data_IF_930111211634
#
_entry.id   IF_930111211634
#
_cell.length_a   1.000
_cell.length_b   1.000
_cell.length_c   1.000
_cell.angle_alpha   90.00
_cell.angle_beta   90.00
_cell.angle_gamma   90.00
#
_symmetry.space_group_name_H-M   'P 1'
#
loop_
_entity.id
_entity.type
_entity.pdbx_description
1 polymer ?
#
# COMPACT_ATOMS: atom_id res chain seq x y z
N UNK A 1 -17.61 -9.76 5.74
CA UNK A 1 -17.36 -9.19 4.58
C UNK A 1 -15.88 -8.38 5.63
N UNK A 2 -14.96 -8.97 6.43
CA UNK A 2 -13.32 -8.46 6.49
C UNK A 2 -12.85 -9.62 6.95
N UNK A 3 -12.64 -10.73 6.87
CA UNK A 3 -11.87 -11.61 7.55
C UNK A 3 -10.41 -11.92 6.90
N UNK A 4 -10.47 -12.00 5.78
CA UNK A 4 -9.47 -11.83 5.18
C UNK A 4 -7.96 -10.54 5.10
N UNK A 5 -8.53 -9.64 5.44
CA UNK A 5 -8.00 -8.10 5.19
C UNK A 5 -7.50 -8.10 6.77
N UNK A 6 -8.20 -8.66 7.59
CA UNK A 6 -7.42 -9.27 9.12
C UNK A 6 -6.77 -10.12 9.22
N UNK A 7 -6.76 -11.61 8.41
CA UNK A 7 -5.93 -12.24 8.36
C UNK A 7 -4.11 -11.88 8.06
N UNK A 8 -4.48 -11.44 7.11
CA UNK A 8 -2.90 -10.85 6.46
C UNK A 8 -2.32 -9.36 7.37
N UNK A 9 -3.18 -8.71 8.19
CA UNK A 9 -3.23 -7.88 8.87
C UNK A 9 -2.81 -8.34 10.38
N UNK A 10 -3.31 -9.93 10.54
CA UNK A 10 -3.47 -10.21 11.64
C UNK A 10 -2.27 -10.85 11.68
N UNK A 11 -1.30 -12.32 10.78
CA UNK A 11 -0.51 -12.64 10.03
C UNK A 11 0.81 -11.50 10.65
N UNK A 12 0.37 -10.36 10.27
CA UNK A 12 1.78 -9.34 10.40
C UNK A 12 1.85 -8.55 11.53
N UNK A 13 0.98 -8.44 11.92
CA UNK A 13 1.34 -8.05 13.83
C UNK A 13 1.75 -9.07 15.18
N UNK A 14 1.54 -10.51 14.63
CA UNK A 14 1.46 -11.58 15.26
C UNK A 14 2.86 -12.21 15.30
N UNK A 15 3.84 -12.07 14.51
CA UNK A 15 4.46 -12.47 13.98
C UNK A 15 6.22 -12.52 14.30
N UNK A 16 6.38 -10.75 15.07
CA UNK A 16 7.47 -10.59 15.40
C UNK A 16 7.08 -9.31 16.88
N UNK A 17 7.29 -10.11 17.74
CA UNK A 17 6.76 -9.67 19.17
C UNK A 17 7.64 -8.75 19.57
N UNK A 18 9.14 -8.66 19.15
CA UNK A 18 10.17 -7.87 19.47
C UNK A 18 10.91 -6.75 18.75
N UNK A 19 10.04 -6.41 17.43
CA UNK A 19 9.97 -5.16 16.70
C UNK A 19 9.76 -4.01 17.54
N UNK A 20 10.26 -2.90 17.97
CA UNK A 20 10.07 -1.54 18.27
C UNK A 20 9.03 -1.54 17.28
N UNK A 21 8.26 -1.68 16.18
CA UNK A 21 7.30 -1.28 15.23
C UNK A 21 5.79 -2.18 16.01
N UNK A 22 6.33 -3.24 15.86
CA UNK A 22 5.17 -4.29 17.05
C UNK A 22 4.46 -3.98 18.61
N UNK A 23 5.46 -3.27 19.27
CA UNK A 23 5.64 -2.12 20.57
C UNK A 23 4.31 -0.95 20.21
N UNK A 24 5.21 -0.41 19.67
CA UNK A 24 4.74 1.22 19.22
C UNK A 24 3.55 0.83 18.79
N UNK A 25 2.74 -0.16 17.73
CA UNK A 25 1.82 -0.74 17.19
C UNK A 25 0.59 -0.61 18.17
N UNK A 26 1.11 -1.28 19.47
CA UNK A 26 0.01 -1.58 20.72
C UNK A 26 -0.19 -0.73 21.49
N UNK A 27 0.94 0.36 21.53
CA UNK A 27 1.28 1.47 22.49
C UNK A 27 -0.11 2.91 21.82
N UNK A 28 -0.24 2.72 20.75
CA UNK A 28 -0.66 4.07 20.22
C UNK A 28 -2.10 3.74 19.37
N UNK A 29 -3.15 4.23 20.79
CA UNK A 29 -4.06 4.42 20.43
C UNK A 29 -4.39 5.65 19.45
N UNK A 30 -4.52 5.10 17.93
CA UNK A 30 -5.17 6.36 17.05
C UNK A 30 -5.79 7.06 17.23
N UNK A 31 -7.10 6.66 18.42
CA UNK A 31 -8.47 7.20 18.37
C UNK A 31 -8.29 8.37 19.55
N UNK A 32 -7.19 8.74 19.86
CA UNK A 32 -6.97 9.52 20.48
C UNK A 32 -6.51 11.31 19.90
N UNK A 33 -7.31 11.81 19.91
CA UNK A 33 -7.88 12.93 19.50
C UNK A 33 -6.64 14.06 18.96
N UNK A 34 -5.40 13.79 19.73
CA UNK A 34 -3.84 14.39 19.75
C UNK A 34 -3.29 14.04 18.35
N UNK A 35 -3.14 13.11 18.11
CA UNK A 35 -2.86 12.39 16.99
C UNK A 35 -3.15 12.71 15.25
N UNK A 36 -4.73 13.19 15.74
CA UNK A 36 -5.53 13.44 14.57
C UNK A 36 -4.86 15.23 13.97
N UNK A 37 -4.05 15.16 13.79
CA UNK A 37 -3.82 16.68 13.35
C UNK A 37 -3.96 16.85 11.32
N UNK A 38 -4.19 18.38 11.17
CA UNK A 38 -4.58 18.13 9.71
C UNK A 38 -3.80 18.14 8.97
N UNK A 39 -2.39 17.95 9.65
CA UNK A 39 -1.24 17.25 8.66
C UNK A 39 -1.87 15.68 8.20
N UNK A 40 -1.85 15.04 9.47
CA UNK A 40 -2.25 13.89 9.43
C UNK A 40 -3.27 13.38 8.71
N UNK A 41 -4.12 13.91 8.49
CA UNK A 41 -5.44 13.55 8.01
C UNK A 41 -5.69 13.76 6.50
N UNK A 42 -4.79 15.09 6.11
CA UNK A 42 -4.15 15.41 4.77
C UNK A 42 -2.64 14.53 4.18
N UNK A 43 -2.35 13.96 4.72
CA UNK A 43 -1.41 12.82 4.42
C UNK A 43 -1.96 11.48 3.99
N UNK A 44 -2.82 11.53 5.04
CA UNK A 44 -4.04 10.03 5.47
C UNK A 44 -4.67 9.97 3.84
N UNK A 45 -5.21 11.08 3.82
CA UNK A 45 -6.27 11.08 2.67
C UNK A 45 -5.61 10.45 1.14
N UNK A 46 -4.51 11.48 1.29
CA UNK A 46 -3.36 11.63 0.22
C UNK A 46 -3.08 10.16 -0.22
N UNK A 47 -2.58 9.38 1.24
CA UNK A 47 -1.97 7.98 0.61
C UNK A 47 -3.01 6.90 0.45
N UNK A 48 -4.40 6.55 0.75
CA UNK A 48 -5.19 6.32 0.84
C UNK A 48 -5.53 6.23 -0.67
N UNK A 49 -6.00 7.21 -1.41
CA UNK A 49 -6.25 7.74 -2.89
C UNK A 49 -5.10 7.46 -3.54
N UNK A 50 -4.06 7.36 -3.39
CA UNK A 50 -2.45 7.37 -3.94
C UNK A 50 -2.72 5.98 -3.96
N UNK A 51 -2.84 4.71 -3.14
CA UNK A 51 -2.05 3.15 -2.63
C UNK A 51 -3.45 2.31 -2.32
N UNK A 52 -4.53 3.20 -3.14
CA UNK A 52 -5.89 2.39 -2.66
C UNK A 52 -6.12 0.66 -2.33
N UNK A 53 -5.08 -0.24 -3.33
CA UNK A 53 -4.93 -1.80 -2.53
C UNK A 53 -4.21 -1.92 -1.28
N UNK A 54 -3.38 -0.99 -1.34
CA UNK A 54 -2.69 -1.04 0.13
C UNK A 54 -3.56 -0.79 1.16
N UNK A 55 -4.53 0.11 0.91
CA UNK A 55 -5.35 0.60 1.97
C UNK A 55 -6.49 -0.30 2.23
N UNK A 56 -6.81 -0.84 1.05
CA UNK A 56 -7.50 -2.23 1.54
C UNK A 56 -6.92 -3.20 1.97
N UNK A 57 -5.67 -3.74 1.79
CA UNK A 57 -4.60 -4.36 2.62
C UNK A 57 -4.96 -4.86 4.18
N UNK A 58 -4.73 -3.53 4.34
CA UNK A 58 -4.54 -3.23 6.38
C UNK A 58 -5.78 -2.80 6.69
N UNK A 59 -6.77 -2.64 6.01
CA UNK A 59 -7.84 -1.72 6.42
C UNK A 59 -7.36 -0.74 7.17
N UNK A 60 -8.97 0.36 7.28
CA UNK A 60 -8.91 1.50 7.81
C UNK A 60 -7.32 1.29 9.50
N UNK A 61 -7.82 1.26 10.29
CA UNK A 61 -7.20 0.81 11.73
C UNK A 61 -5.39 0.71 11.13
N UNK A 62 -5.35 -0.03 11.01
CA UNK A 62 -3.27 -0.98 10.42
C UNK A 62 -2.97 0.65 9.58
N UNK A 63 -3.88 1.12 8.21
CA UNK A 63 -3.39 2.00 7.76
C UNK A 63 -3.07 2.93 8.04
N UNK A 64 -4.16 3.52 9.31
CA UNK A 64 -3.59 4.81 10.19
C UNK A 64 -2.17 4.55 10.64
N UNK A 65 -1.91 3.13 10.73
CA UNK A 65 -0.59 3.29 11.63
C UNK A 65 0.46 3.21 10.81
N UNK A 66 0.83 2.53 9.64
CA UNK A 66 1.17 3.12 8.79
C UNK A 66 1.64 4.55 8.27
N UNK A 67 0.52 5.36 8.11
CA UNK A 67 0.47 6.81 7.77
C UNK A 67 1.43 7.37 8.99
N UNK A 68 1.21 7.09 10.06
CA UNK A 68 1.28 8.04 11.02
C UNK A 68 2.89 7.80 11.21
N UNK A 69 3.46 6.49 11.12
CA UNK A 69 4.80 6.23 10.40
C UNK A 69 5.56 6.65 9.64
N UNK A 70 4.71 6.40 8.42
CA UNK A 70 5.62 7.49 7.39
C UNK A 70 5.71 8.94 7.37
N UNK A 71 4.56 10.01 7.69
CA UNK A 71 4.75 11.20 8.70
C UNK A 71 6.16 11.78 9.36
N UNK A 72 6.47 10.71 9.84
CA UNK A 72 7.31 11.13 10.43
C UNK A 72 8.89 11.06 10.09
N UNK A 73 8.78 10.62 8.45
CA UNK A 73 9.66 10.33 7.42
C UNK A 73 9.28 11.65 6.40
N UNK A 74 9.05 11.77 6.10
CA UNK A 74 7.93 12.12 4.63
C UNK A 74 6.92 13.40 5.06
N UNK A 75 6.87 14.60 5.05
CA UNK A 75 6.15 15.20 5.73
C UNK A 75 5.45 15.81 4.41
N UNK A 76 4.49 15.88 4.31
CA UNK A 76 3.29 16.36 3.26
C UNK A 76 3.61 18.27 3.42
N UNK A 77 4.04 18.59 1.53
CA UNK A 77 3.93 20.07 1.72
C UNK A 77 3.58 20.36 0.49
N UNK A 78 2.84 21.65 0.50
CA UNK A 78 2.66 21.96 -1.13
C UNK A 78 3.87 21.85 -2.13
N UNK A 79 4.84 21.81 -1.72
CA UNK A 79 5.95 21.59 -2.92
C UNK A 79 5.85 20.09 -3.23
N UNK A 80 5.47 18.85 -2.37
CA UNK A 80 5.46 17.79 -2.79
C UNK A 80 4.11 17.15 -2.65
N UNK A 81 3.24 17.63 -2.45
CA UNK A 81 1.92 17.06 -2.24
C UNK A 81 1.79 16.57 -3.77
N UNK A 82 2.23 16.46 -4.98
CA UNK A 82 1.66 15.75 -6.39
C UNK A 82 2.81 14.67 -6.55
N UNK A 83 3.92 14.58 -5.51
CA UNK A 83 4.32 13.36 -5.67
C UNK A 83 4.32 12.30 -4.08
N UNK A 84 3.44 13.08 -3.41
CA UNK A 84 3.54 12.07 -1.98
C UNK A 84 2.93 11.29 -2.09
N UNK A 85 3.56 10.21 -1.12
CA UNK A 85 3.23 9.09 -1.04
C UNK A 85 4.35 7.93 -2.40
N UNK A 86 5.13 8.68 -3.56
CA UNK A 86 5.76 7.99 -4.44
C UNK A 86 6.61 6.84 -3.62
N UNK A 87 7.07 7.01 -2.42
CA UNK A 87 8.29 6.35 -1.84
C UNK A 87 7.67 5.40 -0.77
N UNK A 88 6.08 5.35 -0.58
CA UNK A 88 5.33 4.51 -0.19
C UNK A 88 5.51 2.93 0.18
N UNK A 89 5.70 2.48 -1.01
CA UNK A 89 6.21 1.35 -1.11
C UNK A 89 7.58 0.48 -0.84
N UNK A 90 8.56 1.71 -0.91
CA UNK A 90 10.16 1.39 -0.33
C UNK A 90 9.52 1.29 1.27
N UNK A 91 9.22 2.29 1.50
CA UNK A 91 8.82 2.63 3.49
C UNK A 91 8.35 1.74 3.66
N UNK A 92 7.12 0.71 3.04
CA UNK A 92 6.63 -0.26 3.34
C UNK A 92 7.49 -1.49 4.09
N UNK A 93 8.34 -1.87 2.49
CA UNK A 93 9.54 -2.66 2.51
C UNK A 93 10.70 -2.44 3.49
N UNK A 94 11.10 -1.28 3.80
CA UNK A 94 11.98 -1.03 4.71
C UNK A 94 11.66 -1.43 6.56
N UNK A 95 10.31 -1.44 6.50
CA UNK A 95 9.24 -1.51 8.12
C UNK A 95 10.39 -3.52 8.52
N UNK A 96 10.96 -3.42 9.76
CA UNK A 96 11.39 -4.87 9.53
C UNK A 96 10.14 -6.06 10.01
N UNK A 97 8.91 -5.21 10.41
CA UNK A 97 7.89 -6.15 10.81
C UNK A 97 7.18 -6.55 9.07
N UNK A 98 7.64 -5.72 8.24
CA UNK A 98 7.41 -6.39 6.70
C UNK A 98 7.40 -6.99 5.59
N UNK A 99 9.39 -6.90 6.06
CA UNK A 99 10.42 -7.58 5.30
C UNK A 99 10.18 -8.75 4.56
N UNK A 100 9.32 -9.31 4.77
CA UNK A 100 9.06 -10.61 4.69
C UNK A 100 7.59 -10.86 4.06
N UNK A 101 6.91 -9.70 3.48
CA UNK A 101 5.87 -9.45 2.20
C UNK A 101 6.62 -8.35 1.31
N UNK A 102 7.75 -8.98 0.31
CA UNK A 102 7.77 -8.23 -0.42
C UNK A 102 7.27 -7.67 -1.26
N UNK A 103 5.85 -8.53 -1.74
CA UNK A 103 4.62 -8.13 -2.56
C UNK A 103 4.19 -6.44 -2.41
N UNK A 104 3.97 -6.47 -1.16
CA UNK A 104 3.47 -4.65 -0.72
C UNK A 104 4.35 -3.73 -1.44
N UNK A 105 5.20 -3.97 -1.33
CA UNK A 105 6.22 -2.90 -2.10
C UNK A 105 5.39 -2.76 -3.96
N UNK A 106 5.10 -3.89 -4.52
CA UNK A 106 4.82 -4.31 -5.83
C UNK A 106 3.50 -4.03 -5.81
N UNK A 107 2.97 -4.28 -5.53
CA UNK A 107 1.08 -3.73 -4.94
C UNK A 107 1.18 -2.08 -5.30
N UNK A 108 1.74 -1.59 -4.11
CA UNK A 108 2.17 -0.51 -3.79
C UNK A 108 2.45 0.14 -4.97
N UNK A 109 3.41 0.24 -6.18
CA UNK A 109 3.93 0.60 -7.01
C UNK A 109 2.91 0.79 -7.93
N UNK A 110 2.05 -0.30 -7.82
CA UNK A 110 1.20 -1.10 -9.08
C UNK A 110 0.08 0.43 -8.85
N UNK A 111 -0.70 0.28 -7.63
CA UNK A 111 -1.66 1.33 -7.31
C UNK A 111 -0.77 2.69 -7.68
N UNK A 112 0.55 3.54 -7.30
CA UNK A 112 0.99 4.88 -8.00
C UNK A 112 0.83 4.64 -9.14
N UNK A 113 1.25 4.26 -9.94
CA UNK A 113 1.21 3.86 -11.68
C UNK A 113 -0.05 4.23 -11.98
N UNK A 114 -1.25 3.58 -11.38
CA UNK A 114 -2.29 3.61 -11.69
C UNK A 114 -3.13 4.92 -11.46
N UNK A 115 -3.20 5.37 -10.18
CA UNK A 115 -3.42 6.85 -10.10
C UNK A 115 -2.71 7.61 -10.45
N UNK A 116 -1.55 7.62 -10.99
CA UNK A 116 -0.71 8.79 -11.57
C UNK A 116 -0.45 9.02 -12.53
N UNK A 117 -0.11 7.71 -13.29
CA UNK A 117 -0.47 7.51 -14.60
C UNK A 117 1.26 8.36 -15.39
N UNK A 118 1.86 8.88 -14.47
CA UNK A 118 3.06 9.42 -14.69
C UNK A 118 3.85 8.75 -15.17
N UNK A 119 4.14 7.78 -15.92
CA UNK A 119 5.05 6.80 -16.69
C UNK A 119 3.88 6.54 -18.05
N UNK A 120 4.47 6.04 -19.37
CA UNK A 120 3.81 5.36 -20.17
C UNK A 120 4.02 3.92 -19.82
N UNK A 121 4.74 2.94 -19.28
CA UNK A 121 4.77 1.79 -18.85
C UNK A 121 5.97 1.71 -17.64
N UNK A 122 5.66 0.27 -16.41
CA UNK A 122 6.37 -0.03 -15.26
C UNK A 122 6.61 -1.48 -15.81
N UNK A 123 7.71 -1.75 -15.39
CA UNK A 123 8.22 -2.82 -15.39
C UNK A 123 7.60 -3.86 -13.44
N UNK A 124 7.50 -4.39 -13.26
CA UNK A 124 6.95 -4.89 -12.07
C UNK A 124 7.14 -7.20 -12.34
N UNK A 125 7.38 -7.73 -11.27
CA UNK A 125 7.32 -9.01 -11.32
C UNK A 125 6.20 -9.19 -11.64
N UNK A 126 6.30 -10.70 -12.11
CA UNK A 126 5.11 -11.49 -12.53
C UNK A 126 4.09 -11.81 -12.14
N UNK A 127 3.21 -11.79 -12.24
CA UNK A 127 1.52 -11.77 -11.11
C UNK A 127 1.30 -10.77 -9.98
N UNK A 128 2.39 -9.62 -10.56
CA UNK A 128 1.62 -8.44 -9.94
C UNK A 128 0.10 -7.77 -10.07
N UNK A 129 0.23 -7.74 -11.37
CA UNK A 129 -1.18 -7.49 -11.07
C UNK A 129 -2.48 -8.74 -11.66
N UNK A 130 -2.20 -9.42 -11.61
CA UNK A 130 -3.30 -10.47 -11.24
C UNK A 130 -3.67 -10.41 -9.78
N UNK A 131 -2.15 -10.25 -8.59
CA UNK A 131 -2.40 -10.32 -7.43
C UNK A 131 -3.22 -8.90 -6.83
N UNK A 132 -2.79 -7.82 -7.51
CA UNK A 132 -3.20 -6.59 -7.21
C UNK A 132 -4.60 -7.01 -7.28
N UNK A 133 -4.96 -6.94 -8.76
CA UNK A 133 -6.19 -7.13 -8.91
C UNK A 133 -7.26 -8.34 -8.03
N UNK A 134 -6.98 -9.06 -7.25
CA UNK A 134 -7.37 -9.73 -6.72
C UNK A 134 -7.63 -9.19 -5.35
N UNK A 135 -6.89 -8.21 -4.75
CA UNK A 135 -7.52 -7.23 -3.79
C UNK A 135 -8.73 -6.60 -3.83
N UNK A 136 -9.50 -6.77 -5.25
CA UNK A 136 -10.28 -5.64 -5.58
C UNK A 136 -12.11 -7.03 -5.94
N UNK A 137 -11.68 -8.29 -5.97
CA UNK A 137 -12.44 -9.16 -5.94
C UNK A 137 -13.55 -9.62 -4.43
N UNK A 138 -14.39 -9.61 -4.38
CA UNK A 138 -14.85 -9.75 -3.62
C UNK A 138 -14.98 -11.30 -3.36
N UNK A 139 -13.94 -11.59 -2.95
CA UNK A 139 -13.55 -13.04 -2.68
C UNK A 139 -12.85 -13.39 -1.32
N UNK A 140 -13.21 -13.99 -0.71
CA UNK A 140 -12.41 -14.61 0.75
C UNK A 140 -11.02 -14.43 0.50
N UNK A 141 -10.70 -14.91 -0.25
CA UNK A 141 -8.99 -15.03 -0.46
C UNK A 141 -7.98 -14.07 -1.26
N UNK A 142 -7.38 -13.52 -1.18
CA UNK A 142 -6.48 -12.52 -1.64
C UNK A 142 -5.13 -13.68 -2.32
N UNK A 143 -5.04 -13.61 -3.52
CA UNK A 143 -4.01 -14.52 -4.07
C UNK A 143 -3.11 -13.58 -4.42
N UNK A 144 -1.82 -14.05 -3.75
CA UNK A 144 -0.56 -13.28 -4.14
C UNK A 144 0.22 -14.35 -4.59
N UNK A 145 0.97 -13.80 -6.66
CA UNK A 145 1.12 -14.79 -6.85
C UNK A 145 2.62 -14.47 -7.84
N UNK A 146 3.14 -13.43 -6.84
CA UNK A 146 4.17 -12.64 -7.37
C UNK A 146 5.79 -13.50 -7.44
N UNK A 147 6.22 -13.16 -8.81
CA UNK A 147 6.98 -14.23 -8.95
C UNK A 147 8.19 -13.36 -9.17
N UNK A 148 9.45 -12.69 -8.02
CA UNK A 148 10.15 -11.84 -8.52
C UNK A 148 11.32 -11.96 -9.66
N UNK A 149 11.72 -13.27 -10.11
CA UNK A 149 12.41 -13.90 -11.11
C UNK A 149 12.19 -13.03 -12.31
N UNK A 150 10.75 -13.22 -12.79
CA UNK A 150 10.73 -12.43 -13.88
C UNK A 150 9.84 -11.39 -14.20
N UNK A 151 10.03 -10.64 -15.05
CA UNK A 151 9.68 -8.80 -14.79
C UNK A 151 8.36 -8.95 -16.22
N UNK A 152 7.49 -8.87 -15.97
CA UNK A 152 6.13 -7.85 -17.41
C UNK A 152 6.42 -6.45 -17.18
N UNK A 153 6.34 -6.42 -18.02
CA UNK A 153 6.19 -5.03 -19.08
C UNK A 153 4.46 -4.55 -18.44
N UNK A 154 3.88 -3.62 -18.15
CA UNK A 154 2.50 -2.88 -18.00
C UNK A 154 2.51 -1.58 -18.62
N UNK A 155 1.26 -1.42 -19.23
CA UNK A 155 0.90 -0.15 -19.75
C UNK A 155 -0.54 -0.04 -19.42
N UNK A 156 -0.79 1.53 -19.11
CA UNK A 156 -2.20 1.83 -19.46
C UNK A 156 -3.47 2.08 -20.58
N UNK A 157 -4.03 1.53 -21.29
CA UNK A 157 -4.50 1.72 -22.39
C UNK A 157 -6.09 1.79 -22.06
N UNK A 158 -6.70 2.79 -22.52
CA UNK A 158 -7.88 3.43 -22.70
C UNK A 158 -8.76 3.11 -23.91
N UNK A 159 -9.61 2.70 -23.76
CA UNK A 159 -10.77 2.60 -25.25
C UNK A 159 -12.15 3.01 -24.93
N UNK A 160 -12.40 3.92 -25.74
CA UNK A 160 -13.66 5.23 -25.02
C UNK A 160 -13.31 5.19 -23.69
N UNK A 161 -14.73 5.15 -23.12
CA UNK A 161 -14.60 5.24 -21.08
C UNK A 161 -13.61 4.90 -20.33
N UNK A 162 -13.27 3.51 -21.08
CA UNK A 162 -12.77 2.29 -20.26
C UNK A 162 -10.94 2.82 -19.96
N UNK A 163 -10.28 2.26 -19.03
CA UNK A 163 -9.36 2.45 -18.72
C UNK A 163 -8.93 1.20 -18.18
N UNK A 164 -8.12 0.33 -18.51
CA UNK A 164 -7.34 -0.67 -18.01
C UNK A 164 -5.86 -0.67 -18.29
N UNK A 165 -5.28 -1.70 -17.18
CA UNK A 165 -3.82 -2.16 -16.83
C UNK A 165 -3.53 -3.63 -18.30
N UNK A 166 -2.82 -3.57 -19.61
CA UNK A 166 -2.89 -4.44 -20.17
C UNK A 166 -0.91 -5.15 -20.15
N UNK A 167 -0.39 -6.33 -20.03
CA UNK A 167 0.90 -6.39 -20.58
C UNK A 167 0.97 -6.40 -21.90
N UNK A 168 2.29 -6.14 -22.11
CA UNK A 168 2.84 -5.88 -23.39
C UNK A 168 4.42 -5.99 -23.34
#
# INVERSE_FOLDING_TARGET
MNNSYNQIAHQFLNKDKSSQFNVFMQEIDLEDSKYLTKEFISAFRSLAESHPAIFILFGDANFKKLVFFYVQYFLLSEENAAKYGKQFGGFIQALPSLANMNYLKWIAKLDWFWTHQDQQYILLPKGTLESWGSVYKDSEEINILIDENFMEKLTIQRSGNEVSIVKI
#
